data_IF_294965400569
#
_entry.id   IF_294965400569
#
_cell.length_a   1.000
_cell.length_b   1.000
_cell.length_c   1.000
_cell.angle_alpha   90.00
_cell.angle_beta   90.00
_cell.angle_gamma   90.00
#
_symmetry.space_group_name_H-M   'P 1'
#
loop_
_entity.id
_entity.type
_entity.pdbx_description
1 polymer ?
#
# COMPACT_ATOMS: atom_id res chain seq x y z
N UNK A 1 -26.28 -11.41 -13.17
CA UNK A 1 -25.28 -11.17 -11.06
C UNK A 1 -24.27 -10.23 -11.25
N UNK A 2 -24.64 -9.25 -10.90
CA UNK A 2 -23.79 -8.03 -10.13
C UNK A 2 -24.66 -7.34 -9.04
N UNK A 3 -24.90 -7.45 -8.07
CA UNK A 3 -25.37 -7.17 -6.64
C UNK A 3 -24.37 -7.25 -5.96
N UNK A 4 -23.84 -5.84 -5.51
CA UNK A 4 -23.23 -5.41 -4.23
C UNK A 4 -21.73 -4.53 -4.25
N UNK A 5 -22.44 -3.48 -3.02
CA UNK A 5 -21.03 -2.54 -2.96
C UNK A 5 -21.39 -0.97 -2.89
N UNK A 6 -22.30 -0.88 -3.25
CA UNK A 6 -22.40 0.93 -3.46
C UNK A 6 -23.41 1.17 -2.07
N UNK A 7 -24.01 0.53 -1.24
CA UNK A 7 -25.09 0.27 -0.19
C UNK A 7 -24.32 0.79 1.11
N UNK A 8 -22.99 0.66 1.68
CA UNK A 8 -22.73 1.16 2.84
C UNK A 8 -22.39 2.39 3.59
N UNK A 9 -22.51 3.28 2.51
CA UNK A 9 -21.72 4.34 2.35
C UNK A 9 -23.46 5.51 2.54
N UNK A 10 -23.99 4.92 1.69
CA UNK A 10 -24.98 5.93 1.60
C UNK A 10 -26.40 5.07 2.84
N UNK A 11 -26.19 4.07 3.19
CA UNK A 11 -27.12 3.93 4.73
C UNK A 11 -26.25 4.27 5.81
N UNK A 12 -24.57 4.69 6.15
CA UNK A 12 -23.97 5.03 7.06
C UNK A 12 -24.27 6.64 6.96
N UNK A 13 -24.36 7.47 5.86
CA UNK A 13 -25.25 8.58 6.10
C UNK A 13 -26.79 8.69 6.15
N UNK A 14 -27.54 8.21 5.83
CA UNK A 14 -28.89 8.22 6.35
C UNK A 14 -29.46 7.76 7.72
N UNK A 15 -28.26 6.54 8.51
CA UNK A 15 -28.41 6.40 9.78
C UNK A 15 -27.56 7.05 10.91
N UNK A 16 -26.49 8.05 10.11
CA UNK A 16 -26.23 9.58 10.88
C UNK A 16 -27.22 10.47 10.85
N UNK A 17 -28.07 10.76 9.53
CA UNK A 17 -29.19 11.73 9.97
C UNK A 17 -30.32 11.45 10.36
N UNK A 18 -30.91 10.15 10.77
CA UNK A 18 -32.11 9.17 11.71
C UNK A 18 -31.56 9.57 12.97
N UNK A 19 -30.20 9.18 13.45
CA UNK A 19 -29.92 9.50 14.92
C UNK A 19 -29.77 10.79 15.27
N UNK A 20 -29.92 11.79 14.10
CA UNK A 20 -29.60 13.27 14.44
C UNK A 20 -30.89 13.86 14.40
N UNK A 21 -31.93 12.94 13.61
CA UNK A 21 -33.63 13.62 13.89
C UNK A 21 -34.02 12.71 15.33
N UNK A 22 -33.77 11.00 15.44
CA UNK A 22 -34.41 11.34 16.44
C UNK A 22 -33.45 12.02 18.27
N UNK A 23 -32.37 12.23 17.99
CA UNK A 23 -31.65 13.26 19.37
C UNK A 23 -32.42 14.89 19.26
N UNK A 24 -32.48 14.93 17.89
CA UNK A 24 -33.62 16.48 17.78
C UNK A 24 -34.72 16.29 18.36
N UNK A 25 -35.48 15.78 17.64
CA UNK A 25 -36.77 15.57 18.61
C UNK A 25 -37.44 15.27 19.75
N UNK A 26 -36.51 14.85 20.63
CA UNK A 26 -36.53 14.98 22.14
C UNK A 26 -35.86 15.52 22.93
N UNK A 27 -34.94 16.20 22.27
CA UNK A 27 -34.27 17.65 22.24
C UNK A 27 -34.80 18.88 22.54
N UNK A 28 -35.84 18.68 21.24
CA UNK A 28 -36.38 20.19 20.75
C UNK A 28 -37.53 20.42 21.99
N UNK A 29 -38.20 19.52 22.18
CA UNK A 29 -39.66 19.67 22.75
C UNK A 29 -39.41 20.02 24.68
N UNK A 30 -38.40 20.01 24.71
CA UNK A 30 -38.24 20.71 26.40
C UNK A 30 -37.22 22.01 25.81
N UNK A 31 -36.14 22.01 25.35
CA UNK A 31 -35.15 23.20 25.13
C UNK A 31 -36.17 24.52 24.41
N UNK A 32 -37.17 23.68 23.38
CA UNK A 32 -38.65 25.17 22.71
C UNK A 32 -39.29 25.88 23.86
N UNK A 33 -39.44 25.08 24.88
CA UNK A 33 -40.29 25.60 26.15
C UNK A 33 -39.87 26.90 26.94
N UNK A 34 -38.54 26.37 27.16
CA UNK A 34 -37.43 27.33 27.92
C UNK A 34 -36.68 28.10 27.51
N UNK A 35 -36.76 28.10 25.40
CA UNK A 35 -36.38 29.16 24.70
C UNK A 35 -37.18 30.33 24.16
N UNK A 36 -38.58 29.80 24.47
CA UNK A 36 -40.06 31.13 23.97
C UNK A 36 -40.03 32.28 24.60
N UNK A 37 -39.35 32.07 26.51
CA UNK A 37 -39.51 33.59 26.73
C UNK A 37 -37.78 34.42 26.80
N UNK A 38 -36.68 33.95 25.74
CA UNK A 38 -35.64 34.05 25.17
C UNK A 38 -35.61 35.10 24.65
N UNK A 39 -36.37 34.63 23.31
CA UNK A 39 -36.60 35.47 22.06
C UNK A 39 -37.38 36.71 22.09
N UNK A 40 -38.05 37.20 23.12
CA UNK A 40 -38.84 38.41 23.64
C UNK A 40 -37.76 39.60 23.59
N UNK A 41 -36.20 39.49 23.69
CA UNK A 41 -35.76 40.55 23.63
C UNK A 41 -34.23 40.61 22.66
N UNK A 42 -34.16 39.58 21.36
CA UNK A 42 -33.08 39.88 20.77
C UNK A 42 -33.46 40.32 19.57
N UNK A 43 -32.45 41.36 18.99
CA UNK A 43 -32.95 41.94 18.16
C UNK A 43 -32.40 40.87 16.85
N UNK A 44 -32.60 41.04 16.04
CA UNK A 44 -33.01 40.20 14.46
C UNK A 44 -31.52 40.23 13.84
N UNK A 45 -30.59 41.41 14.36
CA UNK A 45 -28.80 40.97 13.79
C UNK A 45 -28.33 40.24 14.36
N UNK A 46 -28.39 39.97 15.35
CA UNK A 46 -27.40 39.11 16.17
C UNK A 46 -27.89 37.14 16.35
N UNK A 47 -28.57 37.15 15.72
CA UNK A 47 -29.07 35.70 15.39
C UNK A 47 -28.56 35.36 14.04
N UNK A 48 -28.68 36.07 12.70
CA UNK A 48 -28.10 35.72 11.71
C UNK A 48 -26.28 35.64 11.46
N UNK A 49 -25.92 36.50 12.80
CA UNK A 49 -24.39 36.45 12.93
C UNK A 49 -23.91 35.21 13.32
N UNK A 50 -24.97 34.54 14.53
CA UNK A 50 -24.89 33.23 14.93
C UNK A 50 -24.94 32.01 14.45
N UNK A 51 -25.52 32.22 13.28
CA UNK A 51 -25.80 31.16 12.27
C UNK A 51 -24.52 31.25 11.30
N UNK A 52 -24.33 32.25 10.55
CA UNK A 52 -23.01 33.07 10.47
C UNK A 52 -21.90 32.10 10.57
N UNK A 53 -21.78 32.10 11.82
CA UNK A 53 -20.49 31.97 12.85
C UNK A 53 -20.80 30.33 12.90
N UNK A 54 -21.79 29.45 13.16
CA UNK A 54 -22.38 28.08 13.34
C UNK A 54 -21.83 27.61 11.91
N UNK A 55 -21.75 28.01 10.60
CA UNK A 55 -21.87 27.34 9.21
C UNK A 55 -20.29 27.78 9.21
N UNK A 56 -19.43 28.67 9.66
CA UNK A 56 -17.97 28.43 9.11
C UNK A 56 -17.67 27.69 9.88
N UNK A 57 -17.65 27.13 11.32
CA UNK A 57 -17.05 26.15 12.11
C UNK A 57 -17.46 24.56 11.57
N UNK A 58 -18.82 24.60 11.06
CA UNK A 58 -19.04 23.54 10.42
C UNK A 58 -18.28 23.52 8.75
N UNK A 59 -18.08 24.62 8.28
CA UNK A 59 -17.16 24.15 7.13
C UNK A 59 -16.24 23.92 7.53
N UNK A 60 -15.07 24.50 8.54
CA UNK A 60 -13.68 23.83 8.68
C UNK A 60 -13.63 22.77 9.69
N UNK A 61 -14.47 22.10 10.09
CA UNK A 61 -15.09 20.92 10.94
C UNK A 61 -14.93 19.84 9.61
N UNK A 62 -15.77 19.98 8.51
CA UNK A 62 -16.21 19.29 7.25
C UNK A 62 -14.69 19.07 6.62
N UNK A 63 -13.64 19.98 6.42
CA UNK A 63 -12.51 19.95 5.77
C UNK A 63 -11.65 19.19 6.61
N UNK A 64 -11.53 19.17 7.92
CA UNK A 64 -10.66 18.76 8.53
C UNK A 64 -11.07 17.45 8.42
N UNK A 65 -12.55 16.80 8.44
CA UNK A 65 -13.00 15.47 8.49
C UNK A 65 -12.63 14.57 6.97
N UNK A 66 -12.59 15.58 6.25
CA UNK A 66 -11.95 15.05 5.18
C UNK A 66 -10.94 15.29 4.75
N UNK A 67 -9.71 15.53 5.23
CA UNK A 67 -8.68 15.60 5.19
C UNK A 67 -8.04 14.31 6.17
N UNK A 68 -8.99 14.60 7.34
CA UNK A 68 -8.50 13.06 7.77
C UNK A 68 -8.99 11.74 7.35
N UNK A 69 -10.09 11.63 6.89
CA UNK A 69 -10.50 10.47 5.81
C UNK A 69 -9.63 10.09 4.61
N UNK A 70 -9.52 10.99 4.16
CA UNK A 70 -8.08 11.01 2.71
C UNK A 70 -6.82 10.36 3.30
N UNK A 71 -6.01 11.01 4.18
CA UNK A 71 -5.41 10.35 4.97
C UNK A 71 -5.40 8.91 5.50
N UNK A 72 -6.28 8.61 6.51
CA UNK A 72 -6.92 7.27 6.89
C UNK A 72 -6.88 6.38 5.54
N UNK A 73 -8.02 6.61 4.66
CA UNK A 73 -7.64 5.97 3.08
C UNK A 73 -6.82 5.43 2.39
N UNK A 74 -5.49 6.55 2.52
CA UNK A 74 -4.70 6.64 2.31
C UNK A 74 -3.45 5.15 2.75
N UNK A 75 -3.77 5.62 4.00
CA UNK A 75 -2.85 4.34 5.26
C UNK A 75 -3.67 2.92 4.47
N UNK A 76 -4.87 2.97 5.06
CA UNK A 76 -5.54 1.70 4.49
C UNK A 76 -4.78 0.85 2.91
N UNK A 77 -5.27 1.79 1.97
CA UNK A 77 -4.52 1.43 0.53
C UNK A 77 -3.42 1.20 0.64
N UNK A 78 -2.36 1.37 1.01
CA UNK A 78 -0.75 1.26 1.10
C UNK A 78 -1.21 -0.12 1.94
N UNK A 79 -1.81 -0.57 3.17
CA UNK A 79 -1.58 -1.67 4.21
C UNK A 79 -2.29 -2.87 3.05
N UNK A 80 -3.31 -2.49 2.63
CA UNK A 80 -4.01 -3.31 1.42
C UNK A 80 -2.83 -4.04 0.55
N UNK A 81 -2.20 -3.22 0.00
CA UNK A 81 -1.07 -3.52 -0.64
C UNK A 81 -0.19 -4.38 -0.70
N UNK A 82 0.64 -3.83 0.87
CA UNK A 82 1.61 -4.85 1.18
C UNK A 82 1.00 -6.27 1.75
N UNK A 83 -0.14 -6.48 2.23
CA UNK A 83 -0.72 -7.36 2.45
C UNK A 83 -0.88 -8.31 1.14
N UNK A 84 -1.27 -7.70 -0.07
CA UNK A 84 -1.42 -8.07 -1.26
C UNK A 84 -0.02 -9.19 -1.65
N UNK A 85 0.85 -8.02 -1.49
CA UNK A 85 2.28 -8.37 -1.78
C UNK A 85 2.96 -9.27 -1.10
N UNK A 86 2.14 -9.87 0.67
CA UNK A 86 3.02 -10.55 1.40
C UNK A 86 2.04 -11.98 0.71
N UNK A 87 1.29 -12.18 0.28
CA UNK A 87 0.31 -13.13 -0.24
C UNK A 87 0.72 -13.35 -1.79
N UNK A 88 1.37 -12.61 -2.01
CA UNK A 88 2.61 -12.83 -3.47
C UNK A 88 3.52 -13.50 -3.44
N UNK A 89 4.33 -12.90 -2.26
CA UNK A 89 5.77 -13.58 -2.08
C UNK A 89 5.79 -14.80 -1.47
N UNK A 90 4.67 -14.12 -0.42
CA UNK A 90 4.63 -16.08 0.71
C UNK A 90 3.97 -17.07 0.18
N UNK A 91 3.22 -16.97 -1.31
CA UNK A 91 2.97 -18.21 -1.44
C UNK A 91 4.08 -19.30 -1.50
N UNK A 92 3.21 -20.91 -1.28
CA UNK A 92 4.44 -22.44 -1.58
C UNK A 92 4.84 -22.05 -3.08
N UNK A 93 4.73 -21.62 -3.81
CA UNK A 93 4.93 -21.38 -5.23
C UNK A 93 6.22 -20.65 -5.17
N UNK A 94 5.89 -19.41 -4.80
CA UNK A 94 6.98 -18.43 -4.73
C UNK A 94 7.92 -18.97 -3.60
N UNK A 95 7.52 -19.21 -2.68
CA UNK A 95 9.00 -19.74 -1.95
C UNK A 95 10.01 -20.42 -2.58
N UNK A 96 9.57 -21.66 -3.29
CA UNK A 96 9.62 -22.60 -4.04
C UNK A 96 10.61 -22.39 -4.66
N UNK A 97 9.81 -21.20 -6.02
CA UNK A 97 10.57 -20.17 -6.78
C UNK A 97 12.03 -19.67 -6.88
N UNK A 98 11.56 -19.34 -5.18
CA UNK A 98 13.03 -18.40 -4.30
C UNK A 98 14.42 -19.54 -4.30
N UNK A 99 13.46 -20.66 -3.41
CA UNK A 99 14.68 -22.20 -3.54
C UNK A 99 15.79 -22.56 -4.52
N UNK A 100 14.80 -22.41 -5.75
CA UNK A 100 15.06 -23.36 -6.68
C UNK A 100 16.24 -22.39 -7.43
N UNK A 101 15.87 -20.87 -7.74
CA UNK A 101 17.08 -20.08 -7.70
C UNK A 101 18.26 -19.56 -7.07
N UNK A 102 17.88 -19.78 -5.97
CA UNK A 102 18.72 -20.33 -4.69
C UNK A 102 20.11 -21.41 -5.58
N UNK A 103 19.24 -22.47 -5.35
CA UNK A 103 20.17 -23.70 -6.23
C UNK A 103 20.42 -23.71 -7.52
N UNK A 104 20.05 -23.02 -8.25
CA UNK A 104 20.70 -22.91 -9.56
C UNK A 104 22.15 -21.49 -9.17
N UNK A 105 21.93 -20.95 -8.35
CA UNK A 105 23.11 -19.78 -8.06
C UNK A 105 23.84 -20.56 -7.43
N UNK A 106 23.97 -21.44 -6.26
CA UNK A 106 24.68 -21.94 -5.76
C UNK A 106 25.45 -23.12 -6.83
N UNK A 107 24.61 -23.98 -7.88
CA UNK A 107 25.46 -24.44 -9.04
C UNK A 107 26.45 -23.29 -9.85
N UNK A 108 25.77 -22.58 -10.19
CA UNK A 108 26.30 -21.73 -11.24
C UNK A 108 27.72 -21.41 -10.13
N UNK A 109 27.60 -20.82 -8.85
CA UNK A 109 28.73 -20.62 -8.09
C UNK A 109 30.16 -21.61 -8.14
N UNK A 110 29.78 -23.27 -8.47
CA UNK A 110 31.00 -24.11 -8.21
C UNK A 110 31.15 -23.96 -10.06
N UNK A 111 30.29 -24.20 -10.57
CA UNK A 111 30.78 -24.62 -11.90
C UNK A 111 31.54 -23.44 -12.84
N UNK A 112 30.82 -22.26 -12.92
CA UNK A 112 30.46 -20.85 -13.60
C UNK A 112 29.65 -20.91 -14.81
N UNK A 113 28.90 -21.76 -14.67
CA UNK A 113 27.68 -22.09 -15.76
C UNK A 113 26.86 -21.88 -15.78
N UNK A 114 26.39 -20.76 -16.31
CA UNK A 114 25.18 -19.30 -16.28
C UNK A 114 24.18 -20.35 -17.28
N UNK A 115 24.37 -21.37 -17.97
CA UNK A 115 23.37 -22.13 -19.27
C UNK A 115 22.23 -22.95 -17.81
N UNK A 116 22.39 -23.09 -16.49
CA UNK A 116 21.95 -23.65 -15.30
C UNK A 116 20.48 -22.48 -15.16
N UNK A 117 20.90 -21.54 -15.48
CA UNK A 117 19.41 -20.43 -14.99
C UNK A 117 18.41 -20.96 -16.13
N UNK A 118 19.35 -21.30 -17.27
CA UNK A 118 17.96 -21.85 -18.66
C UNK A 118 17.77 -23.19 -18.77
N UNK A 119 17.99 -23.77 -17.92
CA UNK A 119 17.74 -25.56 -17.91
C UNK A 119 16.11 -25.45 -17.74
N UNK A 120 15.55 -26.64 -18.63
CA UNK A 120 14.74 -26.57 -17.87
C UNK A 120 13.79 -26.88 -16.96
N UNK A 121 14.48 -27.17 -16.02
CA UNK A 121 14.39 -27.84 -14.35
C UNK A 121 14.29 -26.39 -13.61
N UNK A 122 15.05 -25.08 -13.91
CA UNK A 122 14.99 -24.25 -12.97
C UNK A 122 14.67 -23.22 -13.57
N UNK A 123 14.36 -22.92 -15.49
CA UNK A 123 14.21 -21.88 -15.90
C UNK A 123 12.99 -21.37 -16.02
N UNK A 124 11.79 -21.93 -15.29
CA UNK A 124 10.62 -21.81 -14.82
C UNK A 124 10.43 -20.60 -13.65
N UNK A 125 10.93 -21.19 -12.82
CA UNK A 125 11.41 -21.01 -10.70
C UNK A 125 12.58 -19.68 -10.91
N UNK A 126 13.19 -19.69 -11.51
CA UNK A 126 14.15 -17.91 -12.00
C UNK A 126 13.19 -17.24 -12.57
N UNK A 127 12.07 -17.52 -14.05
CA UNK A 127 11.52 -16.80 -14.43
C UNK A 127 10.40 -15.84 -13.14
N UNK A 128 9.92 -17.46 -12.38
CA UNK A 128 8.77 -16.63 -11.90
C UNK A 128 8.91 -15.87 -11.02
N UNK A 129 10.55 -15.84 -10.41
CA UNK A 129 11.15 -15.06 -8.73
C UNK A 129 11.57 -13.67 -9.60
N UNK A 130 11.96 -13.58 -10.90
CA UNK A 130 12.38 -12.31 -11.34
C UNK A 130 11.41 -11.49 -11.84
N UNK A 131 9.96 -12.05 -12.13
CA UNK A 131 8.85 -11.03 -12.42
C UNK A 131 8.10 -10.93 -11.44
N UNK A 132 7.99 -11.82 -10.14
CA UNK A 132 7.57 -11.02 -9.33
C UNK A 132 8.03 -9.96 -8.59
N UNK A 133 9.43 -10.36 -8.17
CA UNK A 133 10.21 -8.83 -7.87
C UNK A 133 9.73 -7.92 -8.71
N UNK A 134 9.72 -7.82 -10.13
CA UNK A 134 9.71 -6.84 -10.94
C UNK A 134 8.46 -6.09 -10.51
N UNK A 135 7.01 -7.07 -10.72
CA UNK A 135 6.00 -6.92 -10.46
C UNK A 135 5.83 -5.85 -8.96
N UNK A 136 5.83 -6.33 -8.07
CA UNK A 136 6.37 -5.72 -6.53
C UNK A 136 7.44 -4.81 -7.14
N UNK A 137 8.44 -4.32 -7.73
CA UNK A 137 8.88 -2.79 -7.83
C UNK A 137 8.19 -2.00 -8.37
N UNK A 138 7.50 -2.42 -9.14
CA UNK A 138 6.33 -1.31 -10.14
C UNK A 138 4.98 -1.10 -8.94
N UNK A 139 5.00 -1.87 -8.13
CA UNK A 139 3.96 -1.36 -7.38
C UNK A 139 4.14 -0.51 -6.37
N UNK A 140 5.87 -0.56 -5.75
CA UNK A 140 6.08 -0.32 -4.77
C UNK A 140 6.66 1.30 -5.13
N UNK A 141 6.88 1.39 -6.28
CA UNK A 141 7.36 2.75 -7.01
C UNK A 141 6.27 3.65 -7.22
N UNK A 142 5.15 2.96 -7.73
CA UNK A 142 4.27 3.84 -8.23
C UNK A 142 3.12 4.08 -6.66
N UNK A 143 4.12 3.89 -5.76
CA UNK A 143 3.50 4.34 -4.16
C UNK A 143 2.17 4.05 -4.31
N UNK A 144 1.75 2.37 -4.63
CA UNK A 144 0.42 1.65 -4.03
C UNK A 144 1.07 1.09 -2.96
N UNK A 145 2.17 0.41 -2.58
CA UNK A 145 2.55 -0.35 -1.59
C UNK A 145 3.22 0.95 -1.09
N UNK A 146 3.88 1.31 0.21
CA UNK A 146 4.59 1.82 0.92
C UNK A 146 5.82 1.43 1.11
N UNK A 147 7.26 1.68 0.12
CA UNK A 147 8.55 1.46 0.26
C UNK A 147 9.06 1.01 1.92
N UNK A 148 8.87 1.78 2.82
CA UNK A 148 9.11 1.92 4.04
C UNK A 148 8.91 0.40 4.94
N UNK A 149 7.46 0.41 4.56
CA UNK A 149 7.23 -1.02 5.49
C UNK A 149 6.78 -2.04 4.35
N UNK A 150 7.53 -1.98 3.20
CA UNK A 150 8.45 -3.19 2.48
C UNK A 150 9.01 -3.92 2.86
N UNK A 151 10.08 -2.59 2.78
CA UNK A 151 11.55 -2.93 3.13
C UNK A 151 11.55 -3.29 4.31
N UNK A 152 11.16 -3.05 5.51
CA UNK A 152 11.03 -3.10 6.53
C UNK A 152 10.95 -4.72 6.92
N UNK A 153 10.22 -5.77 5.74
CA UNK A 153 9.63 -7.08 6.05
C UNK A 153 10.83 -7.68 4.80
N UNK A 154 10.97 -6.89 4.10
CA UNK A 154 11.52 -8.19 2.44
C UNK A 154 12.81 -7.34 2.20
N UNK A 155 13.60 -6.48 2.53
CA UNK A 155 14.85 -6.05 2.35
C UNK A 155 15.64 -7.37 1.84
N UNK A 156 15.59 -8.43 3.03
CA UNK A 156 16.67 -9.62 2.71
C UNK A 156 16.65 -10.14 1.54
N UNK A 157 15.32 -10.23 0.91
CA UNK A 157 15.06 -11.34 0.37
C UNK A 157 15.12 -10.95 -1.16
N UNK A 158 14.67 -9.31 -1.29
CA UNK A 158 14.45 -8.57 -2.01
C UNK A 158 16.18 -9.01 -2.97
N UNK A 159 17.40 -8.45 -2.20
CA UNK A 159 18.73 -8.53 -2.07
C UNK A 159 19.39 -9.68 -3.06
N UNK A 160 18.73 -10.95 -1.69
CA UNK A 160 19.29 -12.29 -2.42
C UNK A 160 18.65 -12.80 -3.21
N UNK A 161 17.77 -12.56 -3.77
CA UNK A 161 17.14 -12.79 -4.95
C UNK A 161 18.08 -12.01 -6.16
N UNK A 162 17.75 -10.72 -6.08
CA UNK A 162 18.61 -9.93 -6.89
C UNK A 162 19.72 -10.29 -7.22
N UNK A 163 20.63 -10.48 -6.18
CA UNK A 163 21.99 -11.36 -6.19
C UNK A 163 22.11 -12.26 -6.82
N UNK A 164 20.89 -13.41 -6.55
CA UNK A 164 20.79 -14.31 -7.40
C UNK A 164 20.50 -14.41 -9.04
N UNK A 165 19.93 -13.34 -9.18
CA UNK A 165 19.54 -13.38 -10.62
C UNK A 165 19.82 -12.25 -11.71
N UNK A 166 21.01 -11.52 -11.06
CA UNK A 166 21.49 -10.28 -11.63
C UNK A 166 22.24 -10.50 -13.03
N UNK A 167 23.06 -11.79 -13.23
CA UNK A 167 23.48 -12.50 -13.75
C UNK A 167 22.93 -12.49 -15.24
N UNK A 168 21.40 -13.38 -15.24
CA UNK A 168 20.72 -13.99 -16.21
C UNK A 168 19.78 -12.84 -16.82
N UNK A 169 19.68 -11.98 -16.48
CA UNK A 169 18.82 -10.66 -16.13
C UNK A 169 19.87 -9.89 -17.09
N UNK A 170 20.85 -9.71 -16.70
CA UNK A 170 22.04 -8.80 -17.92
C UNK A 170 22.45 -9.55 -19.56
N UNK A 171 22.48 -10.75 -18.75
CA UNK A 171 22.15 -11.56 -20.09
C UNK A 171 21.51 -11.25 -21.61
N UNK A 172 19.99 -11.57 -20.74
CA UNK A 172 18.78 -11.37 -21.43
C UNK A 172 18.45 -9.67 -21.49
N UNK A 173 18.57 -8.83 -21.13
CA UNK A 173 19.07 -7.59 -21.43
C UNK A 173 20.11 -7.43 -22.94
N UNK A 174 20.86 -7.59 -23.00
CA UNK A 174 22.07 -7.51 -24.06
C UNK A 174 21.85 -8.69 -25.28
N UNK A 175 20.97 -9.94 -25.22
CA UNK A 175 20.56 -10.68 -26.03
C UNK A 175 18.76 -10.34 -27.18
N UNK A 176 18.32 -9.56 -26.21
CA UNK A 176 17.38 -8.73 -26.73
C UNK A 176 17.49 -7.47 -26.68
N UNK A 177 18.60 -6.86 -27.03
CA UNK A 177 18.59 -5.78 -26.79
C UNK A 177 17.38 -4.34 -26.54
N UNK A 178 17.48 -4.99 -24.97
CA UNK A 178 16.09 -4.23 -24.20
C UNK A 178 16.90 -4.28 -22.60
N UNK A 179 17.69 -2.89 -22.24
CA UNK A 179 18.13 -2.47 -21.19
C UNK A 179 17.17 -2.45 -19.94
N UNK A 180 15.78 -1.81 -20.39
CA UNK A 180 14.89 -1.85 -19.26
C UNK A 180 14.41 -3.27 -19.09
N UNK A 181 14.69 -3.82 -19.54
CA UNK A 181 14.09 -5.79 -19.18
C UNK A 181 13.93 -5.71 -17.24
N UNK A 182 13.53 -6.40 -16.96
CA UNK A 182 13.00 -6.19 -15.39
C UNK A 182 14.23 -4.97 -14.10
N UNK A 183 13.91 -3.65 -14.84
CA UNK A 183 14.48 -2.75 -14.27
C UNK A 183 13.79 -2.29 -13.21
N UNK A 184 12.21 -2.36 -12.92
CA UNK A 184 11.71 -2.19 -11.47
C UNK A 184 11.99 -3.15 -10.66
N UNK A 185 13.09 -4.15 -10.57
CA UNK A 185 13.48 -5.11 -9.59
C UNK A 185 15.11 -4.72 -9.52
N UNK A 186 15.74 -4.17 -10.04
CA UNK A 186 16.83 -3.12 -10.59
C UNK A 186 16.77 -2.35 -9.39
N UNK A 187 15.89 -1.31 -9.38
CA UNK A 187 15.50 -0.02 -8.59
C UNK A 187 14.80 -0.57 -7.22
N UNK A 188 14.11 -1.58 -7.33
CA UNK A 188 13.70 -1.99 -5.62
C UNK A 188 15.06 -2.53 -5.16
N UNK A 189 15.98 -3.15 -5.59
CA UNK A 189 17.23 -3.76 -5.10
C UNK A 189 17.85 -2.99 -4.54
N UNK A 190 17.93 -1.72 -5.10
CA UNK A 190 19.14 -0.64 -5.14
C UNK A 190 18.62 0.25 -3.76
N UNK A 191 16.77 0.14 -3.81
CA UNK A 191 16.38 0.87 -2.54
C UNK A 191 16.26 -0.12 -1.17
N UNK A 192 16.36 -1.47 -1.80
CA UNK A 192 16.70 -2.32 -0.63
C UNK A 192 18.48 -2.43 0.01
N UNK A 193 19.23 -2.10 -0.94
CA UNK A 193 20.86 -1.91 -0.48
C UNK A 193 20.81 -0.95 0.26
N UNK A 194 20.37 0.75 -0.20
CA UNK A 194 20.36 1.84 0.56
C UNK A 194 19.91 1.39 1.91
N UNK A 195 18.85 0.67 2.32
CA UNK A 195 17.97 0.22 3.75
C UNK A 195 18.83 -0.34 4.61
N UNK A 196 19.18 -1.62 3.66
CA UNK A 196 20.19 -2.20 4.49
C UNK A 196 21.33 -1.67 4.94
N UNK A 197 22.09 -0.63 4.24
CA UNK A 197 23.16 -0.52 4.24
C UNK A 197 22.93 1.19 5.39
N UNK A 198 22.20 1.51 5.79
CA UNK A 198 21.66 2.68 6.52
C UNK A 198 21.28 1.55 8.20
N UNK A 199 20.39 0.37 8.07
CA UNK A 199 19.69 -0.42 8.76
C UNK A 199 20.76 -1.60 9.42
N UNK A 200 21.50 -2.33 8.69
CA UNK A 200 22.22 -3.39 8.85
C UNK A 200 22.94 -3.44 8.02
N UNK A 201 24.57 -2.41 8.10
CA UNK A 201 25.87 -2.42 7.99
C UNK A 201 26.22 -3.78 7.63
N UNK A 202 26.27 -4.90 8.88
CA UNK A 202 26.83 -6.01 8.69
C UNK A 202 26.35 -7.58 8.28
N UNK A 203 25.08 -6.86 7.60
CA UNK A 203 24.18 -8.31 7.46
C UNK A 203 24.48 -8.71 5.97
N UNK A 204 24.57 -10.33 5.99
CA UNK A 204 24.98 -10.87 5.05
C UNK A 204 23.62 -10.72 3.92
N UNK A 205 23.92 -10.68 2.47
CA UNK A 205 23.33 -10.85 1.67
C UNK A 205 23.22 -11.58 0.29
N UNK A 206 24.37 -12.75 0.91
CA UNK A 206 24.40 -13.91 -0.15
C UNK A 206 23.57 -14.94 -0.18
N UNK A 207 22.98 -15.25 -1.34
CA UNK A 207 21.84 -16.27 -1.68
C UNK A 207 22.07 -17.89 -0.69
N UNK A 208 23.02 -17.31 0.51
CA UNK A 208 23.24 -18.48 1.09
C UNK A 208 23.13 -18.72 2.56
#
# INVERSE_FOLDING_TARGET
MLTGTILPFVSLITQIFDFLDLTSKLGFSSMALQYGSIINQISPSNILDWILTLADIAGVAAIGLVVAVVYFQSRQRKFAGLIEIFKLLNGKEQREARAMLFEAYRKYKVTGNDSIFDDEFYKEYVNRTISDFNEVGALVKKGLVSTNLFLDVYWNITLRSWNASRIIIQKRRTSRNYNEYMINFEVLASDAEKYKNKRFPSSSVEPF
#
